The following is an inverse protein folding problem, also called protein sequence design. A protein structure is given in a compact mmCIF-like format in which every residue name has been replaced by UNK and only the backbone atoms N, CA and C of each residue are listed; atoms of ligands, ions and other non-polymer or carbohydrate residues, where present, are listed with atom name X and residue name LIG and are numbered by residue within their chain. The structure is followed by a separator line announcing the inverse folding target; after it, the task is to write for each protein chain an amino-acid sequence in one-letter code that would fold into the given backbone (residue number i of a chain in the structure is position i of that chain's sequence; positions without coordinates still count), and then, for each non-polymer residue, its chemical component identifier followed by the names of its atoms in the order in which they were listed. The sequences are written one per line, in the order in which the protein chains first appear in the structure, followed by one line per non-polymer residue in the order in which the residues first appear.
data_IF_249075059293
#
_entry.id   IF_249075059293
#
_cell.length_a   1.000
_cell.length_b   1.000
_cell.length_c   1.000
_cell.angle_alpha   90.00
_cell.angle_beta   90.00
_cell.angle_gamma   90.00
#
_symmetry.space_group_name_H-M   'P 1'
#
loop_
_entity.id
_entity.type
_entity.pdbx_description
1 polymer ?
#
# COMPACT_ATOMS: atom_id res chain seq x y z
N UNK A 1 -22.19 -2.33 -6.96
CA UNK A 1 -22.16 -3.56 -7.32
C UNK A 1 -21.34 -4.73 -6.14
N UNK A 2 -22.55 -5.19 -6.28
CA UNK A 2 -22.56 -6.87 -4.78
C UNK A 2 -21.11 -7.65 -5.16
N UNK A 3 -19.99 -7.41 -4.68
CA UNK A 3 -18.95 -8.12 -5.01
C UNK A 3 -19.45 -10.03 -4.56
N UNK A 4 -19.48 -10.61 -5.58
CA UNK A 4 -19.70 -12.36 -4.96
C UNK A 4 -18.96 -12.58 -4.90
N UNK A 5 -18.65 -12.84 -3.92
CA UNK A 5 -17.59 -13.68 -3.22
C UNK A 5 -17.11 -15.56 -3.89
N UNK A 6 -16.44 -15.49 -4.25
CA UNK A 6 -15.50 -16.89 -4.60
C UNK A 6 -16.17 -17.69 -3.57
N UNK A 7 -16.59 -19.06 -3.44
CA UNK A 7 -16.92 -20.08 -2.34
C UNK A 7 -16.10 -21.41 -2.61
N UNK A 8 -15.29 -22.09 -2.12
CA UNK A 8 -14.41 -23.12 -2.02
C UNK A 8 -15.04 -24.11 -2.66
N UNK A 9 -16.36 -24.20 -2.50
CA UNK A 9 -17.13 -25.44 -2.32
C UNK A 9 -18.32 -24.87 -4.41
N UNK A 10 -17.90 -24.17 -4.64
CA UNK A 10 -18.23 -23.87 -6.18
C UNK A 10 -17.90 -24.97 -7.84
N UNK A 11 -18.34 -25.11 -8.38
CA UNK A 11 -18.34 -26.10 -9.55
C UNK A 11 -17.15 -25.53 -9.77
N UNK A 12 -16.54 -26.62 -10.77
CA UNK A 12 -15.35 -25.43 -11.82
C UNK A 12 -15.71 -25.10 -13.19
N UNK A 13 -17.05 -25.32 -13.15
CA UNK A 13 -17.42 -24.73 -14.62
C UNK A 13 -18.04 -23.07 -13.68
N UNK A 14 -18.62 -23.02 -12.66
CA UNK A 14 -18.75 -21.84 -12.19
C UNK A 14 -17.78 -20.60 -11.90
N UNK A 15 -16.84 -21.27 -11.71
CA UNK A 15 -15.09 -20.61 -11.44
C UNK A 15 -14.77 -20.30 -12.50
N UNK A 16 -14.55 -20.79 -14.11
CA UNK A 16 -14.20 -20.54 -15.32
C UNK A 16 -15.15 -19.58 -16.15
N UNK A 17 -16.72 -19.82 -15.68
CA UNK A 17 -17.67 -18.92 -15.63
C UNK A 17 -17.23 -17.26 -15.57
N UNK A 18 -17.16 -17.44 -14.67
CA UNK A 18 -16.32 -16.16 -13.53
C UNK A 18 -14.89 -15.56 -13.66
N UNK A 19 -13.97 -16.50 -14.04
CA UNK A 19 -12.81 -16.14 -14.55
C UNK A 19 -13.02 -15.58 -15.64
N UNK A 20 -13.64 -16.06 -17.08
CA UNK A 20 -13.97 -15.60 -18.36
C UNK A 20 -14.31 -14.19 -18.41
N UNK A 21 -15.73 -14.12 -17.39
CA UNK A 21 -16.21 -13.04 -17.36
C UNK A 21 -16.00 -11.67 -16.65
N UNK A 22 -14.20 -12.15 -15.94
CA UNK A 22 -13.91 -11.18 -15.44
C UNK A 22 -12.87 -10.37 -15.91
N UNK A 23 -12.48 -10.53 -17.24
CA UNK A 23 -11.43 -10.12 -18.38
C UNK A 23 -12.50 -9.08 -19.15
N UNK A 24 -11.84 -8.29 -19.40
CA UNK A 24 -12.45 -7.16 -20.67
C UNK A 24 -12.42 -7.72 -22.18
N UNK A 25 -13.17 -6.96 -22.64
CA UNK A 25 -13.90 -7.68 -24.09
C UNK A 25 -12.44 -7.38 -24.89
N UNK A 26 -11.90 -8.39 -25.82
CA UNK A 26 -10.91 -8.27 -26.80
C UNK A 26 -9.11 -7.67 -25.94
N UNK A 27 -9.56 -7.95 -24.57
CA UNK A 27 -8.21 -7.86 -23.86
C UNK A 27 -6.93 -8.69 -24.06
N UNK A 28 -6.24 -8.67 -23.46
CA UNK A 28 -4.68 -9.61 -23.82
C UNK A 28 -5.13 -10.98 -22.55
N UNK A 29 -5.90 -10.63 -21.72
CA UNK A 29 -6.34 -11.91 -20.81
C UNK A 29 -7.21 -12.57 -21.39
N UNK A 30 -8.17 -12.62 -21.65
CA UNK A 30 -9.29 -13.04 -22.60
C UNK A 30 -8.73 -13.97 -23.91
N UNK A 31 -8.21 -13.23 -24.96
CA UNK A 31 -7.65 -13.69 -26.09
C UNK A 31 -6.43 -15.13 -25.36
N UNK A 32 -5.96 -14.64 -24.17
CA UNK A 32 -4.51 -15.73 -23.28
C UNK A 32 -5.60 -16.86 -23.39
N UNK A 33 -6.76 -16.66 -22.53
CA UNK A 33 -7.56 -17.50 -22.02
C UNK A 33 -8.21 -18.81 -23.13
N UNK A 34 -8.54 -18.01 -23.83
CA UNK A 34 -9.19 -18.70 -24.95
C UNK A 34 -8.24 -19.38 -25.72
N UNK A 35 -6.83 -19.16 -25.83
CA UNK A 35 -5.54 -20.17 -26.73
C UNK A 35 -5.40 -21.05 -25.58
N UNK A 36 -5.98 -20.76 -25.17
CA UNK A 36 -5.19 -22.30 -23.83
C UNK A 36 -6.14 -23.99 -23.71
N UNK A 37 -5.56 -25.01 -24.10
CA UNK A 37 -6.07 -26.37 -24.15
C UNK A 37 -6.96 -25.95 -23.23
N UNK A 38 -8.73 -26.78 -23.65
CA UNK A 38 -9.60 -27.33 -22.73
C UNK A 38 -9.10 -28.04 -21.19
N UNK A 39 -8.03 -28.65 -21.48
CA UNK A 39 -7.92 -29.64 -20.16
C UNK A 39 -7.15 -28.99 -19.62
N UNK A 40 -6.80 -27.45 -19.50
CA UNK A 40 -5.91 -26.70 -18.88
C UNK A 40 -7.29 -25.63 -18.51
N UNK A 41 -7.85 -25.08 -19.16
CA UNK A 41 -8.93 -24.35 -18.74
C UNK A 41 -9.97 -25.21 -17.59
N UNK A 42 -10.05 -26.51 -17.71
CA UNK A 42 -10.81 -27.18 -16.43
C UNK A 42 -9.94 -27.84 -15.22
N UNK A 43 -8.90 -27.22 -15.40
CA UNK A 43 -8.16 -27.70 -14.04
C UNK A 43 -7.65 -26.38 -13.79
N UNK A 44 -8.29 -26.06 -12.30
CA UNK A 44 -7.77 -25.15 -11.83
C UNK A 44 -5.93 -24.74 -11.44
N UNK A 45 -5.74 -25.81 -11.38
CA UNK A 45 -3.89 -26.00 -10.91
C UNK A 45 -2.99 -25.83 -12.11
N UNK A 46 -3.21 -26.48 -12.91
CA UNK A 46 -2.72 -26.39 -14.36
C UNK A 46 -2.91 -24.88 -14.81
N UNK A 47 -4.62 -23.69 -14.64
CA UNK A 47 -4.21 -22.66 -14.82
C UNK A 47 -3.31 -21.90 -14.26
N UNK A 48 -4.02 -22.07 -12.74
CA UNK A 48 -3.06 -20.98 -12.01
C UNK A 48 -1.42 -21.29 -12.36
N UNK A 49 -0.92 -22.33 -12.92
CA UNK A 49 0.60 -22.84 -13.33
C UNK A 49 0.67 -21.83 -14.75
N UNK A 50 0.02 -21.71 -15.51
CA UNK A 50 -0.62 -21.37 -16.72
C UNK A 50 -0.27 -19.66 -16.60
N UNK A 51 -0.92 -19.61 -15.68
CA UNK A 51 -1.50 -17.67 -15.81
C UNK A 51 0.11 -17.03 -14.94
N UNK A 52 1.06 -18.26 -14.20
CA UNK A 52 2.11 -17.45 -13.51
C UNK A 52 2.92 -17.80 -14.70
N UNK A 53 2.96 -18.44 -15.57
CA UNK A 53 3.68 -18.29 -16.94
C UNK A 53 3.83 -17.10 -17.61
N UNK A 54 2.37 -17.06 -18.14
CA UNK A 54 2.27 -15.56 -18.96
C UNK A 54 2.08 -14.26 -18.35
N UNK A 55 1.91 -14.28 -16.72
CA UNK A 55 2.08 -13.16 -15.95
C UNK A 55 3.07 -13.26 -14.72
N UNK A 56 4.64 -13.81 -14.90
CA UNK A 56 5.47 -13.63 -13.90
C UNK A 56 5.18 -12.78 -12.82
N UNK A 57 5.01 -12.91 -11.33
CA UNK A 57 4.96 -12.01 -10.27
C UNK A 57 6.43 -11.24 -10.96
N UNK A 58 5.77 -9.66 -11.49
CA UNK A 58 7.52 -8.86 -10.92
C UNK A 58 7.92 -8.93 -9.90
N UNK A 59 9.08 -9.63 -9.29
CA UNK A 59 9.27 -9.45 -7.99
C UNK A 59 10.02 -8.12 -8.27
N UNK A 60 9.26 -6.70 -7.57
CA UNK A 60 9.43 -5.70 -6.87
C UNK A 60 10.73 -5.90 -5.92
N UNK A 61 11.93 -5.77 -6.49
CA UNK A 61 13.21 -5.60 -5.17
C UNK A 61 12.74 -4.91 -4.24
N UNK A 62 12.80 -5.41 -3.16
CA UNK A 62 12.09 -5.41 -1.23
C UNK A 62 13.39 -4.58 -1.84
N UNK A 63 12.89 -2.78 -1.31
CA UNK A 63 13.47 -1.96 -0.78
C UNK A 63 14.87 -2.36 0.85
N UNK A 64 16.09 -1.58 0.11
CA UNK A 64 16.82 -1.93 1.40
C UNK A 64 16.32 -1.03 2.73
N UNK A 65 17.05 -1.55 4.02
CA UNK A 65 16.96 -0.79 4.85
C UNK A 65 16.91 0.86 4.34
N UNK A 66 18.44 0.85 3.66
CA UNK A 66 18.79 2.02 3.56
C UNK A 66 18.02 3.09 2.56
N UNK A 67 17.37 2.33 1.71
CA UNK A 67 16.24 2.92 0.79
C UNK A 67 14.91 3.86 1.47
N UNK A 68 14.30 2.32 2.79
CA UNK A 68 13.33 2.68 3.29
C UNK A 68 14.13 3.97 4.02
N UNK A 69 15.29 4.61 4.89
CA UNK A 69 15.96 5.67 5.42
C UNK A 69 15.70 6.51 4.98
N UNK A 70 16.50 6.38 3.57
CA UNK A 70 16.21 7.58 2.59
C UNK A 70 14.87 8.03 2.34
N UNK A 71 13.76 7.13 2.31
CA UNK A 71 12.31 7.72 1.42
C UNK A 71 11.83 8.18 3.13
N UNK A 72 12.64 7.94 4.37
CA UNK A 72 11.71 8.67 5.61
C UNK A 72 12.55 10.16 5.84
N UNK A 73 13.75 10.32 5.61
CA UNK A 73 14.27 11.69 5.07
C UNK A 73 13.37 12.30 4.55
N UNK A 74 12.92 11.75 2.99
CA UNK A 74 12.52 12.67 2.37
C UNK A 74 11.09 13.19 2.40
N UNK A 75 10.49 12.35 3.40
CA UNK A 75 9.16 12.62 3.76
C UNK A 75 8.36 13.84 3.99
N UNK A 76 8.08 14.83 3.64
CA UNK A 76 7.26 16.21 4.03
C UNK A 76 5.76 16.39 4.05
N UNK A 77 5.68 16.71 5.41
CA UNK A 77 4.27 17.72 5.17
C UNK A 77 3.85 18.39 4.62
N UNK A 78 3.23 18.28 3.93
CA UNK A 78 2.90 19.50 2.45
C UNK A 78 1.85 20.35 3.24
N UNK A 79 1.88 21.92 2.76
CA UNK A 79 1.01 22.55 3.55
C UNK A 79 -0.27 22.48 3.08
N UNK A 80 -0.53 21.96 1.97
CA UNK A 80 -1.95 21.60 1.47
C UNK A 80 -2.68 20.95 2.31
N UNK A 81 -1.72 19.80 2.95
CA UNK A 81 -2.30 18.93 3.39
C UNK A 81 -2.67 19.06 4.68
N UNK A 82 -2.53 20.26 5.38
CA UNK A 82 -2.70 20.33 7.05
C UNK A 82 -3.83 20.83 7.24
N UNK A 83 -4.68 20.88 7.72
CA UNK A 83 -5.94 21.04 8.09
C UNK A 83 -7.63 20.82 6.41
N UNK A 84 -6.41 19.79 6.03
CA UNK A 84 -7.59 18.96 4.86
C UNK A 84 -8.00 17.71 5.20
N UNK A 85 -8.89 17.77 4.94
CA UNK A 85 -9.60 15.98 5.33
C UNK A 85 -9.11 15.26 3.79
N UNK A 86 -8.38 14.09 4.11
CA UNK A 86 -7.75 13.28 3.03
C UNK A 86 -8.33 11.65 3.20
N UNK A 87 -8.76 10.92 2.54
CA UNK A 87 -8.66 9.22 2.68
C UNK A 87 -8.04 8.70 2.24
N UNK A 88 -8.01 8.54 3.30
CA UNK A 88 -6.36 7.27 3.43
C UNK A 88 -7.16 5.63 4.07
N UNK A 89 -7.09 4.61 2.52
CA UNK A 89 -7.96 3.48 2.60
C UNK A 89 -9.59 3.41 3.21
N UNK A 90 -9.96 4.45 2.59
CA UNK A 90 -11.33 5.10 2.99
C UNK A 90 -11.70 5.41 4.43
N UNK A 91 -10.77 5.83 4.89
CA UNK A 91 -11.24 6.60 6.49
C UNK A 91 -10.18 7.64 6.04
N UNK A 92 -11.86 8.81 6.38
CA UNK A 92 -11.49 10.43 6.58
C UNK A 92 -10.67 10.60 7.43
N UNK A 93 -9.31 11.29 7.17
CA UNK A 93 -8.57 11.94 8.42
C UNK A 93 -7.84 13.16 8.35
N UNK A 94 -7.57 14.15 9.12
CA UNK A 94 -7.25 15.00 8.66
C UNK A 94 -5.61 14.87 7.61
N UNK A 95 -5.01 15.25 6.85
CA UNK A 95 -3.67 15.00 6.12
C UNK A 95 -2.34 15.22 8.02
N UNK A 96 -2.46 16.03 8.14
CA UNK A 96 -1.21 16.17 9.16
C UNK A 96 -1.53 14.41 10.15
N UNK A 97 -2.87 14.06 10.22
CA UNK A 97 -2.28 12.77 10.71
C UNK A 97 -2.32 11.31 10.13
N UNK A 98 -2.62 11.57 8.89
CA UNK A 98 -2.51 11.04 7.61
C UNK A 98 -1.05 10.59 7.07
N UNK A 99 -0.13 11.90 7.51
CA UNK A 99 1.08 11.76 7.30
C UNK A 99 1.63 11.35 8.54
N UNK A 100 1.35 11.75 9.35
CA UNK A 100 1.88 10.63 10.81
C UNK A 100 2.03 9.42 11.02
N UNK A 101 0.34 8.98 10.47
CA UNK A 101 0.62 7.32 10.43
C UNK A 101 1.45 6.95 9.42
N UNK A 102 1.74 7.83 8.37
CA UNK A 102 2.90 7.08 7.19
C UNK A 102 4.22 7.16 7.79
N UNK A 103 4.61 8.44 8.51
CA UNK A 103 5.99 8.28 9.00
C UNK A 103 5.98 7.32 10.13
N UNK A 104 5.16 6.44 10.94
CA UNK A 104 5.46 5.64 11.39
C UNK A 104 5.44 4.35 11.09
N UNK A 105 4.63 4.54 9.69
CA UNK A 105 5.09 3.08 9.23
C UNK A 105 6.14 3.04 8.13
N UNK A 106 7.01 3.63 7.65
CA UNK A 106 7.99 4.03 6.93
C UNK A 106 9.24 3.85 8.24
N UNK A 107 9.06 4.51 9.58
CA UNK A 107 10.54 4.27 10.47
C UNK A 107 10.10 2.77 10.67
N UNK A 108 9.13 1.61 11.11
CA UNK A 108 9.61 0.56 11.20
C UNK A 108 9.79 -0.27 10.08
N UNK A 109 9.83 0.16 9.01
CA UNK A 109 10.91 -0.44 7.83
C UNK A 109 12.03 0.28 7.43
N UNK A 110 12.26 1.56 7.78
CA UNK A 110 13.59 2.08 8.34
C UNK A 110 14.84 1.53 9.13
N UNK A 111 13.99 0.43 9.97
CA UNK A 111 14.60 -0.04 11.25
C UNK A 111 15.74 0.73 12.10
N UNK A 112 14.98 2.54 12.20
CA UNK A 112 15.26 3.01 13.26
C UNK A 112 14.60 2.99 14.78
N UNK A 113 14.46 2.24 15.71
CA UNK A 113 13.99 1.72 16.76
C UNK A 113 13.98 2.69 17.68
N UNK A 114 15.47 3.51 17.90
CA UNK A 114 16.22 4.34 18.56
C UNK A 114 15.57 5.76 18.62
N UNK A 115 14.83 6.26 17.10
CA UNK A 115 14.22 7.12 16.83
C UNK A 115 15.29 8.10 16.49
N UNK A 116 16.56 7.60 16.05
CA UNK A 116 17.96 8.47 15.54
C UNK A 116 17.71 9.43 14.25
N UNK A 117 16.79 9.33 13.58
CA UNK A 117 16.58 9.74 12.46
C UNK A 117 15.20 11.17 12.56
N UNK A 118 14.50 10.73 13.99
CA UNK A 118 13.03 12.10 14.07
C UNK A 118 13.83 13.01 13.81
N UNK A 119 14.97 14.01 14.02
CA UNK A 119 15.37 15.16 13.30
C UNK A 119 15.03 15.07 11.89
N UNK A 120 16.00 14.57 11.55
CA UNK A 120 15.61 14.72 10.12
C UNK A 120 14.09 14.84 9.32
N UNK A 121 13.02 14.18 9.93
CA UNK A 121 11.84 13.82 9.61
C UNK A 121 11.66 15.40 10.10
N UNK A 122 11.39 15.66 11.16
CA UNK A 122 11.08 17.11 11.93
C UNK A 122 11.44 18.04 10.75
N UNK A 123 12.92 17.52 10.66
CA UNK A 123 13.61 18.87 9.27
C UNK A 123 12.66 19.03 7.98
N UNK A 124 11.92 17.72 7.36
CA UNK A 124 10.74 17.67 6.81
C UNK A 124 9.49 18.40 6.74
N UNK A 125 9.47 18.87 8.31
CA UNK A 125 8.23 19.59 8.81
C UNK A 125 7.92 21.26 8.06
N UNK A 126 6.68 21.47 8.14
CA UNK A 126 6.50 22.80 8.09
C UNK A 126 6.99 23.75 9.10
N UNK A 127 7.49 24.78 9.21
CA UNK A 127 8.00 25.88 10.36
C UNK A 127 6.65 25.75 11.15
N UNK A 128 5.90 26.00 10.15
CA UNK A 128 4.53 25.86 11.96
C UNK A 128 4.19 24.85 12.57
N UNK A 129 4.31 23.73 12.07
CA UNK A 129 4.24 21.98 12.96
C UNK A 129 5.65 22.63 13.99
N UNK A 130 6.51 23.02 13.24
CA UNK A 130 7.53 22.61 14.11
C UNK A 130 7.35 23.28 15.39
N UNK A 131 6.73 24.74 15.43
CA UNK A 131 6.27 25.82 16.47
C UNK A 131 5.82 24.54 17.36
N UNK A 132 4.48 24.02 16.66
CA UNK A 132 3.63 23.64 17.72
C UNK A 132 3.56 22.42 18.08
N UNK A 133 4.56 21.36 17.61
CA UNK A 133 5.08 20.40 17.87
C UNK A 133 6.45 20.56 18.66
N UNK A 134 6.29 21.31 19.51
CA UNK A 134 7.48 21.79 20.86
C UNK A 134 8.07 19.82 21.19
N UNK A 135 9.53 20.00 21.61
CA UNK A 135 10.23 18.95 22.47
C UNK A 135 10.57 17.76 21.79
N UNK A 136 11.69 16.92 22.10
CA UNK A 136 12.68 16.42 21.90
C UNK A 136 11.85 14.85 22.03
N UNK A 137 11.68 14.12 21.23
CA UNK A 137 11.17 12.49 21.00
C UNK A 137 12.31 11.51 20.84
N UNK A 138 11.84 10.63 21.90
CA UNK A 138 12.70 9.52 21.84
C UNK A 138 12.51 8.13 20.85
N UNK A 139 10.97 8.41 20.55
CA UNK A 139 10.15 7.23 19.82
C UNK A 139 9.32 8.05 18.69
N UNK A 140 9.29 7.46 17.63
CA UNK A 140 8.52 7.86 16.33
C UNK A 140 6.97 7.90 16.90
N UNK A 141 7.02 6.89 17.78
CA UNK A 141 5.33 7.22 18.16
C UNK A 141 5.17 8.45 19.14
N UNK A 142 5.96 8.38 20.37
CA UNK A 142 5.54 9.94 21.19
C UNK A 142 5.80 11.01 20.01
N UNK A 143 6.42 10.83 18.91
CA UNK A 143 6.64 12.27 17.93
C UNK A 143 5.51 12.29 16.79
N UNK A 144 5.03 11.10 16.43
CA UNK A 144 3.35 11.18 15.88
C UNK A 144 2.60 11.45 16.08
N UNK A 145 2.36 11.00 17.90
CA UNK A 145 1.06 11.15 18.82
C UNK A 145 1.05 12.53 18.57
N UNK A 146 2.58 13.20 18.91
CA UNK A 146 2.42 15.07 19.12
C UNK A 146 1.84 15.48 17.83
N UNK A 147 2.17 15.04 16.91
CA UNK A 147 1.89 15.69 15.45
C UNK A 147 0.11 15.69 15.22
N UNK A 148 -0.18 14.22 15.70
CA UNK A 148 -1.99 14.28 15.79
C UNK A 148 -2.81 15.06 16.69
N UNK A 149 -1.75 15.73 17.90
CA UNK A 149 -2.76 16.02 18.89
C UNK A 149 -2.47 17.81 18.42
N UNK A 150 -2.11 17.91 16.87
CA UNK A 150 -2.25 19.73 16.64
C UNK A 150 -3.24 19.98 16.21
N UNK A 151 -4.25 21.14 16.45
CA UNK A 151 -5.87 21.00 16.13
C UNK A 151 -5.22 22.26 14.63
#
# INVERSE_FOLDING_TARGET
LTMNKFKETSSDDFKADRLSNGFATNSKAETWYEALDPGIQGDWKKLRAAFLTQWPKETVPALSVEQHRARLCVEKLKKEDIGTVVKVRGIDMTGHVAWANHILTLSALADDPSGAMIHEVRDGMLPIMKKIVTGTFKTYKAFCDAVKAVD
#
